data_IF_307794325546
#
_entry.id   IF_307794325546
#
_cell.length_a   1.000
_cell.length_b   1.000
_cell.length_c   1.000
_cell.angle_alpha   90.00
_cell.angle_beta   90.00
_cell.angle_gamma   90.00
#
_symmetry.space_group_name_H-M   'P 1'
#
loop_
_entity.id
_entity.type
_entity.pdbx_description
1 polymer ?
#
# COMPACT_ATOMS: atom_id res chain seq x y z
N UNK A 1 -56.22 -3.91 -44.74
CA UNK A 1 -55.12 -4.19 -44.21
C UNK A 1 -54.71 -4.06 -43.04
N UNK A 2 -55.19 -4.62 -42.23
CA UNK A 2 -55.11 -4.48 -40.31
C UNK A 2 -53.54 -4.56 -40.20
N UNK A 3 -53.07 -3.62 -39.73
CA UNK A 3 -51.64 -3.77 -38.70
C UNK A 3 -51.80 -4.37 -37.67
N UNK A 4 -51.60 -5.77 -37.24
CA UNK A 4 -51.43 -6.46 -36.23
C UNK A 4 -50.35 -5.46 -35.31
N UNK A 5 -51.05 -5.44 -34.00
CA UNK A 5 -49.81 -4.46 -33.23
C UNK A 5 -49.46 -6.10 -32.38
N UNK A 6 -48.22 -5.65 -31.96
CA UNK A 6 -47.07 -6.57 -31.22
C UNK A 6 -47.98 -6.86 -29.85
N UNK A 7 -47.95 -8.28 -29.30
CA UNK A 7 -48.58 -8.55 -28.21
C UNK A 7 -47.75 -7.98 -27.03
N UNK A 8 -47.98 -7.23 -25.98
CA UNK A 8 -47.62 -6.58 -25.06
C UNK A 8 -46.97 -7.94 -24.18
N UNK A 9 -47.47 -9.27 -24.13
CA UNK A 9 -46.11 -10.15 -23.40
C UNK A 9 -44.65 -10.20 -24.17
N UNK A 10 -44.88 -9.93 -25.80
CA UNK A 10 -43.58 -10.61 -26.30
C UNK A 10 -42.86 -9.25 -26.44
N UNK A 11 -43.05 -8.41 -26.08
CA UNK A 11 -42.45 -7.07 -25.54
C UNK A 11 -41.38 -7.04 -24.18
N UNK A 12 -42.59 -7.61 -23.44
CA UNK A 12 -41.86 -7.51 -21.88
C UNK A 12 -40.65 -8.60 -21.45
N UNK A 13 -40.95 -9.80 -22.54
CA UNK A 13 -39.99 -10.90 -22.68
C UNK A 13 -38.82 -10.69 -23.39
N UNK A 14 -39.15 -10.07 -24.48
CA UNK A 14 -37.60 -9.23 -24.74
C UNK A 14 -37.32 -8.83 -24.09
N UNK A 15 -37.65 -7.60 -23.03
CA UNK A 15 -36.89 -6.67 -22.10
C UNK A 15 -36.28 -7.65 -20.93
N UNK A 16 -36.91 -8.54 -20.47
CA UNK A 16 -36.17 -9.79 -19.51
C UNK A 16 -35.46 -9.94 -20.00
N UNK A 17 -35.25 -10.86 -21.49
CA UNK A 17 -34.56 -11.13 -21.60
C UNK A 17 -32.41 -10.64 -22.51
N UNK A 18 -33.00 -9.30 -22.32
CA UNK A 18 -32.10 -8.27 -22.59
C UNK A 18 -31.45 -8.02 -21.28
N UNK A 19 -32.53 -7.62 -20.26
CA UNK A 19 -31.65 -7.30 -18.55
C UNK A 19 -30.83 -8.54 -18.16
N UNK A 20 -30.83 -9.67 -18.38
CA UNK A 20 -30.06 -11.36 -18.62
C UNK A 20 -28.68 -11.13 -18.70
N UNK A 21 -28.50 -10.46 -20.07
CA UNK A 21 -26.98 -10.07 -20.19
C UNK A 21 -26.15 -8.79 -20.24
N UNK A 22 -26.48 -8.39 -18.75
CA UNK A 22 -25.59 -7.31 -18.28
C UNK A 22 -24.14 -8.32 -17.81
N UNK A 23 -23.01 -8.23 -17.94
CA UNK A 23 -21.80 -9.48 -17.55
C UNK A 23 -21.76 -8.76 -16.30
N UNK A 24 -22.16 -10.02 -15.53
CA UNK A 24 -21.54 -9.93 -14.20
C UNK A 24 -19.93 -8.86 -14.07
N UNK A 25 -20.00 -8.27 -13.42
CA UNK A 25 -18.55 -7.40 -13.49
C UNK A 25 -17.38 -8.11 -13.33
N UNK A 26 -16.12 -8.51 -13.92
CA UNK A 26 -15.08 -9.76 -13.66
C UNK A 26 -14.70 -9.49 -12.66
N UNK A 27 -14.77 -11.29 -12.00
CA UNK A 27 -14.28 -10.77 -10.45
C UNK A 27 -12.90 -10.78 -10.93
N UNK A 28 -12.43 -10.05 -9.83
CA UNK A 28 -10.54 -9.84 -10.13
C UNK A 28 -10.33 -11.26 -9.89
N UNK A 29 -8.83 -11.64 -10.90
CA UNK A 29 -7.93 -12.66 -10.48
C UNK A 29 -6.62 -11.87 -10.03
N UNK A 30 -6.35 -12.02 -8.61
CA UNK A 30 -5.01 -11.54 -8.58
C UNK A 30 -3.70 -12.50 -9.30
N UNK A 31 -2.44 -12.24 -9.25
CA UNK A 31 -1.51 -12.58 -9.92
C UNK A 31 -1.23 -13.89 -9.59
N UNK A 32 -1.30 -13.89 -7.79
CA UNK A 32 -1.50 -15.06 -7.05
C UNK A 32 -2.30 -15.91 -7.33
N UNK A 33 -3.58 -15.72 -7.92
CA UNK A 33 -4.62 -16.83 -8.15
C UNK A 33 -4.54 -17.63 -9.80
N UNK A 34 -3.63 -16.79 -10.49
CA UNK A 34 -3.24 -16.99 -11.82
C UNK A 34 -1.91 -18.39 -11.92
N UNK A 35 -1.89 -19.40 -10.87
CA UNK A 35 -0.94 -20.30 -11.32
C UNK A 35 -0.95 -21.15 -12.38
N UNK A 36 -1.72 -20.93 -13.66
CA UNK A 36 -1.08 -21.13 -14.55
C UNK A 36 -0.45 -20.89 -15.40
N UNK A 37 0.06 -19.29 -15.08
CA UNK A 37 0.87 -18.68 -15.65
C UNK A 37 2.29 -18.69 -14.68
N UNK A 38 2.52 -19.38 -13.12
CA UNK A 38 4.25 -19.00 -12.72
C UNK A 38 4.59 -20.43 -12.52
N UNK A 39 3.13 -21.63 -11.82
CA UNK A 39 4.11 -22.81 -11.42
C UNK A 39 4.67 -23.18 -12.68
N UNK A 40 4.84 -23.35 -14.10
CA UNK A 40 5.80 -23.76 -14.82
C UNK A 40 6.87 -22.99 -14.83
N UNK A 41 7.04 -21.47 -14.59
CA UNK A 41 8.45 -21.12 -14.63
C UNK A 41 8.98 -21.59 -13.12
N UNK A 42 8.25 -22.09 -12.12
CA UNK A 42 8.99 -22.09 -10.93
C UNK A 42 9.37 -23.68 -11.07
N UNK A 43 8.49 -24.67 -11.87
CA UNK A 43 9.50 -25.92 -11.95
C UNK A 43 10.58 -26.22 -12.13
N UNK A 44 11.76 -27.20 -11.40
CA UNK A 44 12.84 -27.53 -11.48
C UNK A 44 14.11 -25.86 -10.35
N UNK A 45 13.60 -25.29 -10.04
CA UNK A 45 14.36 -24.14 -9.52
C UNK A 45 13.85 -24.21 -7.97
N UNK A 46 15.34 -23.32 -7.40
CA UNK A 46 15.10 -23.47 -6.35
C UNK A 46 14.33 -21.88 -5.80
N UNK A 47 13.19 -22.26 -5.01
CA UNK A 47 12.48 -20.65 -5.18
C UNK A 47 12.76 -19.86 -3.60
N UNK A 48 12.73 -19.33 -3.37
CA UNK A 48 12.31 -18.11 -2.24
C UNK A 48 10.70 -17.33 -2.65
N UNK A 49 10.06 -17.13 -1.64
CA UNK A 49 9.17 -16.16 -1.15
C UNK A 49 9.27 -15.11 -0.76
N UNK A 50 9.13 -13.62 -1.54
CA UNK A 50 9.19 -12.66 -0.28
C UNK A 50 7.33 -12.25 0.05
N UNK A 51 6.97 -12.86 1.05
CA UNK A 51 5.74 -12.50 1.24
C UNK A 51 5.37 -12.33 2.75
N UNK A 52 3.48 -12.11 3.03
CA UNK A 52 3.80 -12.24 4.33
C UNK A 52 2.20 -12.72 4.41
N UNK A 53 1.33 -12.47 5.44
CA UNK A 53 -0.56 -12.99 5.92
C UNK A 53 -1.04 -12.60 4.83
N UNK A 54 -1.28 -11.58 3.40
CA UNK A 54 -1.61 -10.69 2.23
C UNK A 54 -1.09 -12.00 1.37
N UNK A 55 -0.39 -12.84 1.31
CA UNK A 55 -0.08 -13.78 0.27
C UNK A 55 -0.83 -15.13 0.04
N UNK A 56 -1.69 -14.83 -0.07
CA UNK A 56 -3.22 -15.82 -0.37
C UNK A 56 -3.43 -15.85 -2.08
N UNK A 57 -3.51 -17.28 -2.17
CA UNK A 57 -4.24 -17.95 -3.48
C UNK A 57 -5.71 -17.88 -3.29
N UNK A 58 -6.39 -17.66 -3.13
CA UNK A 58 -8.21 -18.06 -2.49
C UNK A 58 -8.02 -18.01 -1.38
N UNK A 59 -8.46 -19.10 -0.34
CA UNK A 59 -8.34 -19.22 1.12
C UNK A 59 -6.93 -19.81 1.47
N UNK A 60 -5.87 -20.34 0.52
CA UNK A 60 -4.59 -20.83 1.18
C UNK A 60 -3.26 -20.02 0.78
N UNK A 61 -2.32 -20.34 1.39
CA UNK A 61 -0.88 -18.90 1.58
C UNK A 61 -0.36 -19.91 1.02
N UNK A 62 0.24 -18.76 -0.06
CA UNK A 62 1.38 -19.38 -1.32
C UNK A 62 2.13 -19.92 -1.15
N UNK A 63 2.33 -19.80 0.42
CA UNK A 63 3.74 -20.63 0.30
C UNK A 63 3.04 -22.51 0.34
N UNK A 64 1.92 -22.34 1.04
CA UNK A 64 1.36 -23.69 1.00
C UNK A 64 0.91 -24.23 -0.23
N UNK A 65 0.16 -23.29 -0.91
CA UNK A 65 -0.08 -23.60 -2.43
C UNK A 65 1.36 -24.50 -3.09
N UNK A 66 2.65 -23.16 -2.98
CA UNK A 66 3.70 -23.94 -3.76
C UNK A 66 4.23 -25.29 -3.60
N UNK A 67 4.42 -25.39 -2.01
CA UNK A 67 4.60 -26.98 -1.54
C UNK A 67 3.74 -28.01 -1.90
N UNK A 68 2.36 -27.69 -2.05
CA UNK A 68 1.38 -28.55 -2.67
C UNK A 68 1.76 -29.25 -4.23
N UNK A 69 1.88 -28.07 -4.79
CA UNK A 69 2.09 -27.95 -6.18
C UNK A 69 3.51 -28.93 -6.54
N UNK A 70 4.57 -28.78 -5.65
CA UNK A 70 5.86 -29.51 -5.72
C UNK A 70 6.80 -28.76 -5.83
N UNK A 71 6.67 -27.73 -5.78
CA UNK A 71 7.90 -26.69 -5.87
C UNK A 71 8.97 -27.05 -4.73
N UNK A 72 9.88 -26.77 -5.23
CA UNK A 72 11.11 -26.57 -4.56
C UNK A 72 11.17 -24.76 -3.69
N UNK A 73 10.33 -24.89 -2.75
CA UNK A 73 10.06 -23.74 -1.94
C UNK A 73 11.42 -23.84 -0.64
N UNK A 74 12.57 -22.77 -0.75
CA UNK A 74 13.69 -23.56 0.46
C UNK A 74 13.71 -22.16 1.17
N UNK A 75 13.12 -21.10 1.17
CA UNK A 75 13.23 -20.32 1.99
C UNK A 75 12.04 -18.88 2.03
N UNK A 76 11.70 -18.29 3.01
CA UNK A 76 11.12 -16.87 2.88
C UNK A 76 11.34 -15.77 3.65
N UNK A 77 11.54 -15.10 2.83
CA UNK A 77 11.88 -13.17 3.29
C UNK A 77 10.03 -12.91 3.49
N UNK A 78 10.24 -12.04 4.87
CA UNK A 78 8.99 -11.64 5.31
C UNK A 78 9.59 -10.00 5.68
N UNK A 79 8.52 -9.29 5.01
CA UNK A 79 8.90 -7.74 5.49
C UNK A 79 8.72 -7.74 7.16
N UNK A 80 8.01 -6.03 7.17
CA UNK A 80 7.57 -5.47 8.54
C UNK A 80 5.99 -6.53 8.92
N UNK A 81 6.06 -6.67 9.94
CA UNK A 81 4.50 -7.67 10.32
C UNK A 81 4.99 -8.79 10.19
N UNK A 82 5.93 -9.11 9.84
CA UNK A 82 6.44 -10.75 9.90
C UNK A 82 5.50 -11.58 9.00
N UNK A 83 5.44 -13.28 8.66
CA UNK A 83 4.98 -13.95 7.49
C UNK A 83 3.46 -14.66 7.75
N UNK A 84 3.13 -14.51 8.71
CA UNK A 84 1.53 -14.71 9.31
C UNK A 84 1.08 -13.26 9.85
N UNK A 85 1.27 -12.17 9.77
CA UNK A 85 0.63 -10.79 10.57
C UNK A 85 0.88 -11.05 12.17
N UNK A 86 1.47 -11.85 12.56
CA UNK A 86 1.72 -11.40 14.34
C UNK A 86 2.42 -10.26 14.85
N UNK A 87 3.37 -9.70 14.35
CA UNK A 87 4.36 -8.22 14.93
C UNK A 87 3.89 -7.17 14.61
N UNK A 88 3.23 -6.33 15.65
CA UNK A 88 3.02 -5.05 15.34
C UNK A 88 3.84 -3.84 14.48
N UNK A 89 3.27 -2.31 13.91
CA UNK A 89 3.97 -2.01 13.64
C UNK A 89 5.41 -1.42 13.99
N UNK A 90 6.41 -1.33 13.75
CA UNK A 90 7.64 -1.02 14.09
C UNK A 90 8.66 -2.00 15.17
N UNK A 91 7.61 -3.67 15.47
CA UNK A 91 7.70 -4.12 16.09
C UNK A 91 9.28 -5.12 14.94
N UNK A 92 10.36 -5.74 16.02
CA UNK A 92 11.56 -6.47 15.46
C UNK A 92 10.63 -7.60 14.95
N UNK A 93 11.08 -7.68 13.74
CA UNK A 93 10.56 -9.17 13.33
C UNK A 93 11.71 -10.31 12.86
N UNK A 94 11.72 -11.31 13.92
CA UNK A 94 13.13 -11.90 13.98
C UNK A 94 12.88 -13.32 13.26
N UNK A 95 14.18 -13.45 12.56
CA UNK A 95 14.60 -14.70 11.74
C UNK A 95 14.28 -15.72 12.61
N UNK A 96 13.40 -17.00 12.01
CA UNK A 96 13.01 -18.20 12.57
C UNK A 96 12.85 -19.46 11.44
N UNK A 97 11.27 -20.16 12.27
CA UNK A 97 11.21 -21.05 11.39
C UNK A 97 9.72 -21.01 11.03
N UNK A 98 9.22 -20.72 10.39
CA UNK A 98 7.51 -21.09 9.96
C UNK A 98 7.13 -22.45 10.48
N UNK A 99 6.29 -22.59 11.33
CA UNK A 99 5.67 -23.32 12.03
C UNK A 99 4.65 -24.53 11.56
N UNK A 100 4.19 -24.32 10.27
CA UNK A 100 3.35 -24.95 9.62
C UNK A 100 4.43 -25.73 8.33
N UNK A 101 5.30 -25.13 8.07
CA UNK A 101 5.88 -25.82 6.65
C UNK A 101 7.35 -26.34 7.30
N UNK A 102 7.86 -25.66 8.03
CA UNK A 102 9.51 -25.96 8.57
C UNK A 102 10.66 -24.76 8.11
N UNK A 103 10.20 -23.73 6.77
CA UNK A 103 10.73 -23.35 6.24
C UNK A 103 11.61 -22.33 6.70
N UNK A 104 12.58 -21.88 6.79
CA UNK A 104 13.72 -20.81 7.72
C UNK A 104 12.83 -19.52 6.70
N UNK A 105 12.44 -18.89 7.72
CA UNK A 105 11.92 -17.65 7.77
C UNK A 105 13.12 -16.69 7.89
N UNK A 106 13.61 -15.56 6.99
CA UNK A 106 14.58 -14.49 7.06
C UNK A 106 13.93 -13.00 7.07
N UNK A 107 13.51 -12.33 8.26
CA UNK A 107 13.38 -10.69 8.16
C UNK A 107 13.98 -9.95 7.42
N UNK A 108 13.32 -9.00 6.61
CA UNK A 108 13.96 -8.33 5.90
C UNK A 108 13.52 -6.94 6.67
N UNK A 109 13.27 -6.49 8.14
CA UNK A 109 12.88 -5.59 8.95
C UNK A 109 14.05 -5.45 9.70
N UNK A 110 13.79 -4.07 10.10
CA UNK A 110 15.46 -3.47 11.34
C UNK A 110 16.09 -3.43 10.81
N UNK A 111 17.31 -4.11 10.72
CA UNK A 111 18.33 -3.56 10.71
C UNK A 111 19.06 -4.29 9.05
N UNK A 112 18.51 -5.36 8.67
CA UNK A 112 18.28 -6.11 7.63
C UNK A 112 17.31 -6.22 6.22
N UNK A 113 17.02 -4.63 5.79
CA UNK A 113 16.05 -4.28 4.81
C UNK A 113 16.60 -5.56 3.07
N UNK A 114 17.39 -5.24 3.34
CA UNK A 114 18.04 -5.78 1.96
C UNK A 114 18.49 -7.47 2.27
N UNK A 115 18.09 -8.83 1.48
CA UNK A 115 18.58 -9.93 1.22
C UNK A 115 20.31 -9.79 0.98
N UNK A 116 21.25 -10.50 1.94
CA UNK A 116 22.43 -10.51 1.77
C UNK A 116 22.57 -11.75 0.93
N UNK A 117 24.07 -11.51 0.09
CA UNK A 117 24.41 -12.56 -1.13
C UNK A 117 24.11 -13.69 -0.72
N UNK A 118 24.78 -14.13 0.24
CA UNK A 118 24.67 -15.48 1.02
C UNK A 118 23.05 -16.12 1.20
N UNK A 119 22.48 -15.30 1.87
CA UNK A 119 20.52 -15.51 1.69
C UNK A 119 20.11 -15.58 0.11
N UNK A 120 20.26 -15.00 -1.26
CA UNK A 120 20.33 -15.77 -2.39
C UNK A 120 21.04 -16.27 -3.03
N UNK A 121 21.95 -16.44 -2.80
CA UNK A 121 23.50 -17.72 -4.04
C UNK A 121 22.44 -18.59 -4.43
N UNK A 122 21.74 -19.17 -3.10
CA UNK A 122 21.44 -20.54 -3.19
C UNK A 122 20.16 -20.39 -4.22
N UNK A 123 19.73 -19.21 -4.16
CA UNK A 123 17.96 -19.48 -4.64
C UNK A 123 18.35 -18.93 -6.87
N UNK A 124 17.29 -19.41 -7.35
CA UNK A 124 17.57 -19.07 -8.82
C UNK A 124 16.00 -18.62 -9.25
N UNK A 125 15.13 -18.00 -8.63
CA UNK A 125 14.21 -17.12 -8.54
C UNK A 125 13.44 -16.55 -6.96
N UNK A 126 12.96 -15.41 -6.79
CA UNK A 126 12.34 -14.81 -5.59
C UNK A 126 11.18 -14.70 -6.50
N UNK A 127 9.64 -15.11 -5.47
CA UNK A 127 8.60 -14.67 -5.67
C UNK A 127 8.26 -13.85 -4.84
N UNK A 128 7.60 -12.41 -5.64
CA UNK A 128 7.28 -11.31 -4.65
C UNK A 128 5.64 -11.36 -4.34
N UNK A 129 5.37 -11.34 -3.40
CA UNK A 129 3.64 -11.35 -3.08
C UNK A 129 3.03 -10.25 -1.88
N UNK A 130 2.85 -9.32 -2.04
CA UNK A 130 2.43 -8.61 -0.75
C UNK A 130 1.72 -7.82 -1.68
N UNK A 131 0.68 -7.55 -0.33
CA UNK A 131 -0.84 -6.29 -0.56
C UNK A 131 0.11 -5.06 -0.72
N UNK A 132 -0.01 -4.21 -1.22
CA UNK A 132 0.30 -2.51 -1.16
C UNK A 132 -0.95 -1.69 -0.95
N UNK A 133 -1.02 -0.24 -0.67
CA UNK A 133 -1.95 0.25 -0.43
C UNK A 133 -1.58 1.46 -1.39
N UNK A 134 -1.15 1.74 -2.53
CA UNK A 134 -0.38 2.80 -2.80
C UNK A 134 0.46 4.22 -2.52
N UNK A 135 0.86 3.98 -1.36
CA UNK A 135 1.04 5.21 -0.93
C UNK A 135 2.71 4.92 -1.07
N UNK A 136 3.32 6.16 -1.00
CA UNK A 136 5.27 6.12 -1.18
C UNK A 136 5.48 5.42 0.26
N UNK A 137 5.39 6.04 1.50
CA UNK A 137 5.38 6.01 2.62
C UNK A 137 5.12 4.00 3.61
N UNK A 138 4.26 3.35 2.62
CA UNK A 138 4.16 2.08 2.84
C UNK A 138 5.37 1.55 2.26
N UNK A 139 5.84 0.81 3.01
CA UNK A 139 7.27 0.44 2.87
C UNK A 139 6.88 -1.07 1.97
N UNK A 140 6.40 -1.55 1.39
CA UNK A 140 6.54 -2.86 0.83
C UNK A 140 7.16 -2.48 -0.27
N UNK A 141 7.06 -1.27 -1.43
CA UNK A 141 7.76 -0.73 -2.49
C UNK A 141 9.16 -0.78 -1.88
N UNK A 142 9.56 -0.34 -0.85
CA UNK A 142 11.04 -0.18 -0.32
C UNK A 142 11.55 -1.46 -0.36
N UNK A 143 10.97 -2.80 0.14
CA UNK A 143 11.34 -4.14 0.35
C UNK A 143 11.18 -4.39 -0.76
N UNK A 144 10.38 -4.28 -2.20
CA UNK A 144 10.54 -4.91 -3.37
C UNK A 144 11.94 -4.24 -3.46
N UNK A 145 12.48 -3.42 -4.14
CA UNK A 145 13.30 -2.32 -4.06
C UNK A 145 14.58 -3.50 -3.92
N UNK A 146 14.38 -3.10 -2.87
CA UNK A 146 16.11 -4.56 -1.93
C UNK A 146 15.74 -5.41 -2.76
N UNK A 147 14.72 -6.49 -2.43
CA UNK A 147 14.91 -7.71 -3.61
C UNK A 147 15.08 -7.78 -4.71
N UNK A 148 14.67 -6.95 -4.99
CA UNK A 148 15.26 -6.74 -6.65
C UNK A 148 16.57 -6.23 -7.10
N UNK A 149 16.80 -5.45 -6.06
CA UNK A 149 18.43 -5.06 -5.97
C UNK A 149 19.31 -6.39 -5.52
N UNK A 150 19.28 -7.02 -4.86
CA UNK A 150 19.58 -8.18 -4.35
C UNK A 150 19.51 -9.57 -5.54
N UNK A 151 18.58 -9.40 -6.34
CA UNK A 151 18.80 -10.82 -7.09
C UNK A 151 19.21 -10.05 -8.29
N UNK A 152 19.43 -8.75 -8.50
CA UNK A 152 20.14 -8.12 -10.26
C UNK A 152 21.43 -8.15 -9.77
N UNK A 153 21.99 -8.22 -8.40
CA UNK A 153 23.47 -8.59 -8.03
C UNK A 153 24.09 -9.87 -8.30
N UNK A 154 22.77 -10.90 -7.96
CA UNK A 154 23.66 -12.42 -8.17
C UNK A 154 22.65 -12.68 -9.13
N UNK A 155 22.43 -11.95 -10.47
CA UNK A 155 21.31 -12.52 -11.62
C UNK A 155 20.66 -13.63 -11.38
N UNK A 156 19.63 -13.31 -9.93
CA UNK A 156 18.76 -14.17 -10.19
C UNK A 156 17.44 -13.68 -10.79
N UNK A 157 16.43 -14.19 -11.18
CA UNK A 157 14.98 -13.73 -11.56
C UNK A 157 14.22 -13.53 -10.21
N UNK A 158 13.14 -12.34 -10.48
CA UNK A 158 12.32 -12.18 -9.26
C UNK A 158 10.78 -11.71 -9.98
N UNK A 159 9.64 -12.82 -9.97
CA UNK A 159 8.52 -13.23 -10.11
C UNK A 159 7.67 -12.10 -9.40
N UNK A 160 7.05 -10.88 -10.05
CA UNK A 160 5.86 -10.19 -8.98
C UNK A 160 4.35 -11.14 -9.87
N UNK A 161 4.10 -11.14 -8.21
CA UNK A 161 2.75 -11.21 -8.16
C UNK A 161 1.35 -10.17 -7.97
N UNK A 162 0.58 -10.09 -9.08
CA UNK A 162 0.34 -8.61 -9.36
C UNK A 162 -0.32 -8.52 -8.53
N UNK A 163 -1.18 -7.48 -7.37
CA UNK A 163 -1.99 -7.21 -6.68
C UNK A 163 -2.96 -5.91 -6.67
N UNK A 164 -4.55 -5.65 -6.84
CA UNK A 164 -5.35 -4.46 -6.78
C UNK A 164 -4.48 -3.47 -5.81
N UNK A 165 -4.32 -2.21 -6.52
CA UNK A 165 -3.90 -0.70 -5.58
C UNK A 165 -5.51 -0.41 -5.21
N UNK A 166 -5.77 -0.17 -3.90
CA UNK A 166 -6.87 0.65 -3.74
C UNK A 166 -6.86 1.64 -3.76
N UNK A 167 -5.92 2.67 -3.92
CA UNK A 167 -5.53 3.48 -4.40
C UNK A 167 -5.09 3.97 -5.59
N UNK A 168 -4.88 2.61 -6.67
CA UNK A 168 -4.66 2.95 -7.36
C UNK A 168 -5.31 3.86 -8.91
N UNK A 169 -6.56 4.67 -8.16
CA UNK A 169 -7.65 5.18 -9.27
C UNK A 169 -7.26 6.36 -9.47
N UNK A 170 -6.09 7.12 -8.46
CA UNK A 170 -5.76 8.88 -8.59
C UNK A 170 -4.06 8.65 -7.61
N UNK A 171 -3.55 9.87 -8.61
CA UNK A 171 -2.23 10.32 -8.64
C UNK A 171 -2.13 12.03 -7.44
N UNK A 172 -1.47 11.50 -6.15
CA UNK A 172 -1.53 13.04 -5.48
C UNK A 172 -0.54 13.08 -4.39
N UNK A 173 -0.41 14.36 -4.17
CA UNK A 173 0.75 15.04 -2.69
C UNK A 173 1.84 15.15 -3.40
N UNK A 174 3.14 15.47 -2.76
CA UNK A 174 4.40 15.89 -3.25
C UNK A 174 5.02 15.13 -3.47
N UNK A 175 5.83 15.38 -4.70
CA UNK A 175 7.01 13.95 -5.29
C UNK A 175 7.95 13.94 -4.20
N UNK A 176 9.04 12.82 -3.83
CA UNK A 176 10.03 12.74 -3.40
C UNK A 176 11.63 14.03 -3.75
N UNK A 177 11.49 14.92 -3.10
CA UNK A 177 12.94 15.68 -3.67
C UNK A 177 14.49 14.89 -2.81
N UNK A 178 15.67 15.31 -3.72
CA UNK A 178 17.02 14.60 -3.14
C UNK A 178 16.71 14.85 -1.85
N UNK A 179 17.87 14.45 -0.94
CA UNK A 179 18.17 14.19 0.16
C UNK A 179 16.97 13.86 0.98
N UNK A 180 15.74 13.54 0.85
CA UNK A 180 14.82 13.29 1.46
C UNK A 180 14.34 11.51 1.39
N UNK A 181 15.39 10.94 0.61
CA UNK A 181 15.29 9.31 0.64
C UNK A 181 15.03 8.72 1.81
N UNK A 182 15.00 7.79 1.81
CA UNK A 182 14.75 6.62 3.62
C UNK A 182 14.12 5.34 2.86
N UNK A 183 14.12 4.65 3.95
CA UNK A 183 13.20 3.81 3.96
C UNK A 183 11.33 3.50 3.17
N UNK A 184 10.75 4.57 4.00
CA UNK A 184 9.73 5.43 3.83
C UNK A 184 9.65 6.38 2.43
N UNK A 185 10.59 5.92 1.56
CA UNK A 185 10.48 6.95 0.11
C UNK A 185 11.67 7.25 -0.48
N UNK A 186 12.08 6.10 -1.37
CA UNK A 186 13.16 5.38 -2.07
C UNK A 186 13.23 6.07 -3.47
N UNK A 187 11.75 6.82 -4.10
CA UNK A 187 11.89 7.04 -5.41
C UNK A 187 11.58 8.10 -5.51
N UNK A 188 11.51 8.98 -7.06
CA UNK A 188 11.17 10.28 -6.94
C UNK A 188 9.53 9.73 -7.76
N UNK A 189 8.54 9.58 -6.52
CA UNK A 189 7.30 9.38 -6.84
C UNK A 189 6.21 10.55 -6.07
N UNK A 190 4.86 10.10 -6.35
CA UNK A 190 4.49 11.19 -5.20
C UNK A 190 3.82 10.73 -4.00
N UNK A 191 2.92 10.73 -3.32
CA UNK A 191 2.64 10.23 -1.57
C UNK A 191 2.01 9.10 -1.91
N UNK A 192 0.89 9.41 -3.34
CA UNK A 192 -0.12 8.67 -3.66
C UNK A 192 0.20 7.98 -5.40
N UNK A 193 0.72 7.37 -5.72
CA UNK A 193 1.31 7.16 -7.05
C UNK A 193 0.63 6.46 -8.18
N UNK A 194 -0.78 5.80 -7.40
CA UNK A 194 -1.89 5.58 -8.41
C UNK A 194 -0.95 3.92 -9.59
N UNK A 195 -0.15 3.62 -8.56
CA UNK A 195 0.47 2.18 -9.67
C UNK A 195 0.04 1.09 -8.61
N UNK A 196 0.04 -0.38 -9.48
CA UNK A 196 0.01 -1.53 -8.83
C UNK A 196 1.77 -1.85 -8.19
N UNK A 197 1.36 -2.81 -7.21
CA UNK A 197 2.88 -3.48 -7.03
C UNK A 197 3.72 -3.46 -8.23
N UNK A 198 2.97 -4.56 -9.42
CA UNK A 198 3.99 -4.99 -10.25
C UNK A 198 4.13 -3.80 -11.65
N UNK A 199 3.55 -2.65 -11.83
CA UNK A 199 4.04 -1.56 -12.42
C UNK A 199 5.04 -1.03 -11.33
N UNK A 200 4.67 -0.59 -10.50
CA UNK A 200 5.96 0.14 -9.27
C UNK A 200 7.38 -0.66 -9.65
N UNK A 201 7.36 -2.07 -9.25
CA UNK A 201 8.02 -2.98 -10.11
C UNK A 201 9.12 -3.06 -11.41
N UNK A 202 8.57 -2.86 -12.34
CA UNK A 202 8.53 -2.24 -13.66
C UNK A 202 9.40 -0.63 -14.01
N UNK A 203 8.97 0.14 -13.24
CA UNK A 203 9.25 1.66 -13.26
C UNK A 203 10.36 1.31 -12.53
N UNK A 204 10.87 0.90 -11.60
CA UNK A 204 11.89 0.66 -10.41
C UNK A 204 12.64 0.18 -11.25
N UNK A 205 12.83 -0.85 -12.28
CA UNK A 205 13.85 -1.46 -12.98
C UNK A 205 13.99 -0.37 -14.60
N UNK A 206 12.46 0.11 -15.07
CA UNK A 206 12.53 0.97 -15.91
C UNK A 206 13.47 1.91 -16.11
N UNK A 207 13.46 2.31 -15.10
CA UNK A 207 14.16 4.12 -14.66
C UNK A 207 15.55 3.91 -13.97
N UNK A 208 16.23 2.39 -13.65
CA UNK A 208 17.33 2.10 -13.16
C UNK A 208 17.82 2.71 -12.18
N UNK A 209 16.86 2.44 -10.93
CA UNK A 209 16.50 2.91 -9.66
C UNK A 209 17.48 2.13 -9.15
N UNK A 210 17.62 0.64 -9.32
CA UNK A 210 18.44 -0.22 -8.57
C UNK A 210 20.10 0.33 -8.41
N UNK A 211 20.41 0.18 -7.42
CA UNK A 211 22.32 0.22 -7.53
C UNK A 211 23.08 0.46 -8.07
N UNK A 212 23.90 1.33 -8.49
CA UNK A 212 24.20 1.54 -10.31
C UNK A 212 23.92 1.34 -11.33
N UNK A 213 22.23 1.13 -11.12
CA UNK A 213 21.66 1.40 -12.16
C UNK A 213 21.43 0.00 -12.75
N UNK A 214 21.90 -1.23 -12.07
CA UNK A 214 21.50 -2.53 -12.26
C UNK A 214 20.07 -2.86 -13.24
N UNK A 215 20.10 -3.86 -13.82
CA UNK A 215 18.71 -4.35 -14.01
C UNK A 215 18.56 -5.48 -14.15
N UNK A 216 16.94 -5.76 -12.94
CA UNK A 216 16.59 -6.95 -12.65
C UNK A 216 16.38 -7.83 -13.50
N UNK A 217 15.91 -9.52 -13.59
CA UNK A 217 15.29 -9.98 -14.71
C UNK A 217 14.00 -10.15 -13.71
N UNK A 218 13.00 -9.35 -14.03
CA UNK A 218 11.67 -9.19 -13.79
C UNK A 218 10.26 -9.77 -14.45
N UNK A 219 9.55 -10.50 -13.96
CA UNK A 219 8.52 -11.29 -14.83
C UNK A 219 6.96 -10.98 -13.67
N UNK A 220 6.18 -10.10 -14.25
CA UNK A 220 5.44 -9.76 -13.21
C UNK A 220 3.74 -10.63 -14.09
N UNK A 221 3.37 -11.09 -13.09
CA UNK A 221 2.15 -11.58 -13.13
C UNK A 221 0.99 -11.04 -13.06
N UNK A 222 -0.11 -10.30 -14.17
CA UNK A 222 -0.87 -9.46 -14.04
C UNK A 222 -1.80 -10.21 -13.77
N UNK A 223 -3.14 -9.36 -13.01
CA UNK A 223 -4.30 -9.39 -12.70
C UNK A 223 -5.46 -9.71 -14.12
N UNK A 224 -6.24 -10.26 -13.70
CA UNK A 224 -7.70 -10.88 -14.59
C UNK A 224 -8.68 -9.59 -13.85
N UNK A 225 -9.13 -8.58 -14.68
CA UNK A 225 -10.35 -7.85 -14.59
C UNK A 225 -10.61 -6.57 -13.82
N UNK A 226 -9.09 -6.20 -13.90
CA UNK A 226 -8.62 -4.98 -12.79
C UNK A 226 -8.68 -4.22 -13.60
N UNK A 227 -8.71 -2.61 -13.28
CA UNK A 227 -8.53 -1.64 -14.12
C UNK A 227 -8.24 -0.29 -13.36
N UNK A 228 -7.65 0.41 -13.03
CA UNK A 228 -7.23 1.42 -12.51
C UNK A 228 -8.76 2.37 -11.45
N UNK A 229 -9.40 2.25 -12.24
CA UNK A 229 -10.58 2.65 -11.80
C UNK A 229 -11.45 1.58 -11.14
N UNK A 230 -11.11 0.81 -10.93
CA UNK A 230 -11.81 -0.34 -9.92
C UNK A 230 -11.64 -0.32 -9.25
N UNK A 231 -12.38 -0.13 -8.33
CA UNK A 231 -12.98 -0.65 -6.36
C UNK A 231 -12.69 -1.61 -6.55
N UNK A 232 -11.57 -1.80 -5.11
CA UNK A 232 -11.27 -3.16 -4.52
C UNK A 232 -11.31 -2.70 -2.74
N UNK A 233 -12.16 -3.93 -2.35
CA UNK A 233 -12.19 -4.05 -0.91
C UNK A 233 -11.14 -4.98 -0.55
N UNK A 234 -10.17 -4.91 0.39
CA UNK A 234 -9.01 -5.70 0.99
C UNK A 234 -9.94 -6.91 1.87
N UNK A 235 -9.77 -8.04 1.00
CA UNK A 235 -9.88 -8.90 1.86
C UNK A 235 -9.21 -9.36 2.64
N UNK A 236 -8.34 -9.09 3.13
CA UNK A 236 -7.23 -9.33 4.05
C UNK A 236 -7.20 -7.78 4.70
N UNK A 237 -6.57 -7.38 5.70
CA UNK A 237 -6.21 -5.96 6.02
C UNK A 237 -4.85 -6.29 5.81
N UNK A 238 -4.26 -5.02 5.36
CA UNK A 238 -2.43 -5.16 4.60
C UNK A 238 -1.75 -4.84 5.83
N UNK A 239 -2.28 -4.15 7.06
CA UNK A 239 -1.53 -3.96 8.07
C UNK A 239 -2.43 -4.01 9.36
N UNK A 240 -1.83 -4.54 10.55
CA UNK A 240 -2.67 -4.44 11.80
C UNK A 240 -3.00 -2.80 12.32
N UNK A 241 -2.78 -2.13 11.97
CA UNK A 241 -3.37 -0.98 11.83
C UNK A 241 -4.30 0.05 10.87
N UNK A 242 -4.45 -0.47 9.47
CA UNK A 242 -4.97 -0.73 8.45
C UNK A 242 -6.14 -1.59 8.38
N UNK A 243 -7.24 -1.51 9.35
CA UNK A 243 -8.28 -2.54 9.21
C UNK A 243 -9.09 -2.45 8.48
N UNK A 244 -9.31 -0.93 7.47
CA UNK A 244 -11.03 -1.13 6.74
C UNK A 244 -10.31 -0.01 6.06
N UNK A 245 -11.49 -0.21 4.86
CA UNK A 245 -11.48 0.60 3.17
C UNK A 245 -11.09 2.17 3.98
N UNK A 246 -12.28 2.60 4.88
CA UNK A 246 -11.93 4.34 5.13
C UNK A 246 -10.41 4.46 6.02
N UNK A 247 -10.04 3.40 6.47
CA UNK A 247 -8.64 3.82 7.26
C UNK A 247 -7.31 3.25 5.92
N UNK A 248 -7.74 2.90 5.35
CA UNK A 248 -6.90 2.80 3.72
C UNK A 248 -7.05 3.73 3.25
N UNK A 249 -8.19 4.48 2.74
CA UNK A 249 -8.54 5.57 1.82
C UNK A 249 -7.97 6.98 2.48
N UNK A 250 -8.08 7.13 4.12
CA UNK A 250 -7.60 8.06 4.78
C UNK A 250 -5.94 8.24 5.05
N UNK A 251 -5.44 6.97 5.23
CA UNK A 251 -3.83 6.71 5.37
C UNK A 251 -2.83 7.76 4.41
N UNK A 252 -3.03 8.04 3.50
CA UNK A 252 -2.47 8.92 2.60
C UNK A 252 -2.20 10.34 3.30
N UNK A 253 -3.20 10.52 3.53
CA UNK A 253 -3.39 12.02 4.20
C UNK A 253 -3.38 12.15 5.82
N UNK A 254 -3.29 10.89 6.73
CA UNK A 254 -3.40 11.10 7.91
C UNK A 254 -2.01 10.88 8.19
N UNK A 255 -0.87 9.73 7.33
CA UNK A 255 0.05 9.48 8.01
C UNK A 255 1.29 10.42 8.77
N UNK A 256 1.12 11.74 7.67
CA UNK A 256 1.87 12.63 8.08
C UNK A 256 2.00 12.83 9.42
N UNK A 257 0.54 12.84 9.81
CA UNK A 257 0.64 13.05 11.97
C UNK A 257 1.68 12.20 12.51
N UNK A 258 2.44 11.23 11.69
CA UNK A 258 3.26 10.37 12.64
C UNK A 258 4.51 11.11 12.62
N UNK A 259 4.67 12.37 12.10
CA UNK A 259 5.72 13.59 12.48
C UNK A 259 5.26 14.47 13.52
N UNK A 260 4.35 14.63 14.04
CA UNK A 260 3.41 14.92 14.97
C UNK A 260 3.55 14.95 16.33
N UNK A 261 2.60 16.17 17.24
CA UNK A 261 1.93 15.49 18.45
C UNK A 261 0.59 14.76 17.88
N UNK A 262 0.07 14.93 17.10
CA UNK A 262 -1.16 14.30 16.60
C UNK A 262 -1.60 12.66 16.53
N UNK A 263 -2.02 12.15 17.72
CA UNK A 263 -2.30 10.76 17.54
C UNK A 263 -2.97 10.19 16.25
N UNK A 264 -2.93 9.57 15.65
CA UNK A 264 -4.15 8.84 14.65
C UNK A 264 -5.02 8.03 14.61
N UNK A 265 -4.88 8.28 16.28
CA UNK A 265 -5.80 6.67 16.76
C UNK A 265 -5.64 5.20 16.76
N UNK A 266 -3.66 4.85 16.61
CA UNK A 266 -3.80 4.00 17.56
C UNK A 266 -3.67 3.47 18.34
N UNK A 267 -3.61 2.29 19.06
CA UNK A 267 -4.34 1.85 20.15
C UNK A 267 -6.06 2.42 20.84
N UNK A 268 -6.50 2.22 19.74
CA UNK A 268 -8.32 2.40 18.75
C UNK A 268 -8.70 1.26 18.40
N UNK A 269 -10.11 1.32 18.35
CA UNK A 269 -11.04 0.26 17.27
C UNK A 269 -10.61 1.13 15.69
N UNK A 270 -10.87 2.41 15.33
CA UNK A 270 -10.63 3.08 14.35
C UNK A 270 -8.95 4.18 14.08
N UNK A 271 -8.04 3.01 14.31
CA UNK A 271 -6.78 3.52 13.97
C UNK A 271 -6.86 4.09 11.96
N UNK A 272 -6.38 5.66 11.92
CA UNK A 272 -6.23 6.03 10.75
C UNK A 272 -7.89 6.61 10.26
N UNK A 273 -8.49 6.77 11.27
CA UNK A 273 -10.32 7.34 10.70
C UNK A 273 -10.33 8.05 12.11
N UNK A 274 -9.15 8.66 12.91
CA UNK A 274 -9.76 9.29 13.83
C UNK A 274 -8.35 10.24 13.93
N UNK A 275 -8.58 11.77 14.24
CA UNK A 275 -7.31 11.91 14.38
C UNK A 275 -7.17 12.94 15.92
N UNK A 276 -6.18 13.42 16.59
CA UNK A 276 -6.26 14.37 18.03
C UNK A 276 -5.50 14.31 18.61
N UNK A 277 -4.90 15.21 19.50
CA UNK A 277 -4.47 14.76 20.52
C UNK A 277 -4.94 15.26 21.99
N UNK A 278 -4.35 15.71 23.06
CA UNK A 278 -5.09 16.30 24.56
C UNK A 278 -5.27 17.24 24.59
N UNK A 279 -4.13 18.45 24.00
CA UNK A 279 -3.95 19.73 24.08
C UNK A 279 -4.58 20.20 22.61
N UNK A 280 -5.02 19.53 21.99
CA UNK A 280 -5.83 19.75 20.59
C UNK A 280 -7.22 20.78 21.07
N UNK A 281 -7.41 21.43 20.40
CA UNK A 281 -8.78 22.78 21.04
C UNK A 281 -9.89 22.54 19.81
N UNK A 282 -9.85 22.54 19.23
CA UNK A 282 -10.68 21.97 18.07
C UNK A 282 -10.90 20.28 17.83
N UNK A 283 -12.34 20.40 16.90
CA UNK A 283 -12.76 19.04 17.55
C UNK A 283 -14.36 18.43 18.08
N UNK A 284 -14.76 17.81 18.11
CA UNK A 284 -15.83 17.11 18.61
C UNK A 284 -15.94 15.92 18.92
N UNK A 285 -15.76 14.93 18.74
CA UNK A 285 -14.51 13.23 18.88
C UNK A 285 -13.50 13.41 19.79
N UNK A 286 -13.90 12.44 20.75
CA UNK A 286 -13.14 12.39 22.29
C UNK A 286 -12.85 10.63 21.91
N UNK A 287 -11.21 10.26 22.00
CA UNK A 287 -10.98 8.58 22.19
C UNK A 287 -9.65 8.89 23.33
N UNK A 288 -9.82 7.57 23.83
CA UNK A 288 -7.72 7.39 24.35
C UNK A 288 -7.45 5.84 24.19
N UNK A 289 -6.42 6.31 23.28
CA UNK A 289 -5.22 5.21 23.21
C UNK A 289 -5.28 4.11 24.23
N UNK A 290 -5.33 2.95 23.79
CA UNK A 290 -4.93 2.21 25.04
C UNK A 290 -4.21 0.99 24.19
N UNK A 291 -3.55 0.17 25.08
CA UNK A 291 -2.31 -0.75 24.36
C UNK A 291 -3.50 -2.08 23.69
N UNK A 292 -2.93 -2.20 22.46
CA UNK A 292 -3.62 -3.45 21.54
C UNK A 292 -2.10 -4.50 21.71
N UNK A 293 -2.13 -5.62 22.17
CA UNK A 293 -1.33 -6.70 21.83
C UNK A 293 -1.07 -6.68 20.33
N UNK A 294 0.11 -6.96 19.82
CA UNK A 294 0.24 -7.37 18.48
C UNK A 294 -0.68 -5.80 17.27
N UNK A 295 -0.68 -4.88 17.94
CA UNK A 295 -1.56 -3.93 17.14
C UNK A 295 -0.70 -2.59 17.28
N UNK A 296 -0.10 -2.26 18.65
CA UNK A 296 0.36 -0.99 19.08
C UNK A 296 -0.01 -1.28 20.59
N UNK A 297 1.32 -1.72 20.71
CA UNK A 297 1.54 -1.98 22.45
C UNK A 297 2.03 -0.58 23.43
N UNK A 298 2.21 0.70 22.56
CA UNK A 298 2.72 1.92 23.15
C UNK A 298 2.15 3.01 21.80
N UNK A 299 1.02 3.42 21.67
CA UNK A 299 0.30 4.14 20.77
C UNK A 299 0.25 5.21 21.67
N UNK A 300 0.47 6.53 20.68
CA UNK A 300 0.33 8.00 21.08
C UNK A 300 0.22 8.32 22.35
N UNK A 301 -0.27 9.02 23.01
CA UNK A 301 -0.83 10.09 24.15
C UNK A 301 -1.61 8.23 24.77
N UNK A 302 -0.74 7.33 25.02
CA UNK A 302 -1.30 5.68 25.92
C UNK A 302 -1.83 6.44 27.13
N UNK A 303 -3.56 6.29 27.39
CA UNK A 303 -4.07 6.43 28.51
C UNK A 303 -4.69 7.71 28.56
N UNK A 304 -4.29 8.94 27.61
CA UNK A 304 -4.86 10.20 27.73
C UNK A 304 -6.42 10.37 27.39
N UNK A 305 -6.90 11.26 27.24
CA UNK A 305 -8.48 11.62 26.49
C UNK A 305 -7.73 12.97 25.48
N UNK A 306 -8.00 11.92 24.33
CA UNK A 306 -7.95 13.04 23.06
C UNK A 306 -9.17 13.82 22.91
N UNK A 307 -8.85 15.21 22.28
CA UNK A 307 -9.99 15.43 21.18
C UNK A 307 -9.48 15.49 19.80
N UNK A 308 -10.47 15.83 19.20
CA UNK A 308 -9.96 15.62 17.79
C UNK A 308 -11.31 15.69 16.58
N UNK A 309 -10.93 14.70 16.15
CA UNK A 309 -12.40 14.53 14.87
C UNK A 309 -12.40 12.75 14.57
N UNK A 310 -13.65 11.88 14.10
CA UNK A 310 -13.88 11.32 13.67
C UNK A 310 -14.08 11.57 12.06
N UNK A 311 -13.16 10.98 11.05
CA UNK A 311 -13.37 10.67 9.45
C UNK A 311 -14.29 9.16 9.24
N UNK A 312 -14.64 8.95 9.92
CA UNK A 312 -15.22 6.87 9.54
C UNK A 312 -16.43 7.19 9.05
N UNK A 313 -17.14 7.86 8.99
CA UNK A 313 -18.91 8.55 8.15
C UNK A 313 -18.42 9.07 7.10
N UNK A 314 -17.50 10.10 7.17
CA UNK A 314 -16.66 10.89 5.67
C UNK A 314 -15.83 9.75 4.49
N UNK A 315 -15.41 9.47 5.18
CA UNK A 315 -14.64 8.07 4.43
C UNK A 315 -15.49 7.15 3.39
N UNK A 316 -16.44 6.25 4.34
CA UNK A 316 -17.67 5.39 4.12
C UNK A 316 -18.23 6.03 3.24
N UNK A 317 -18.72 7.25 3.29
CA UNK A 317 -19.35 7.87 2.11
C UNK A 317 -18.53 8.09 1.00
N UNK A 318 -17.32 8.49 0.82
CA UNK A 318 -16.41 8.69 -0.05
C UNK A 318 -15.87 7.52 -0.84
N UNK A 319 -15.89 6.40 0.03
CA UNK A 319 -15.59 5.17 -0.71
C UNK A 319 -16.65 4.86 -2.06
N UNK A 320 -18.00 5.49 -1.89
CA UNK A 320 -18.97 5.10 -2.99
C UNK A 320 -18.39 5.91 -4.26
N UNK A 321 -17.70 7.02 -4.33
CA UNK A 321 -17.32 7.40 -5.08
C UNK A 321 -15.82 7.51 -5.67
N UNK A 322 -15.45 7.13 -6.99
CA UNK A 322 -13.41 7.20 -7.37
C UNK A 322 -13.11 8.60 -8.28
N UNK A 323 -12.60 9.29 -6.67
CA UNK A 323 -11.77 10.58 -7.00
C UNK A 323 -11.06 11.40 -6.30
N UNK A 324 -10.42 12.06 -6.11
CA UNK A 324 -8.86 11.93 -5.37
C UNK A 324 -9.20 12.47 -4.02
N UNK A 325 -8.81 11.43 -2.98
CA UNK A 325 -9.15 11.68 -1.51
C UNK A 325 -8.43 12.29 -0.51
N UNK A 326 -7.07 12.31 -1.77
CA UNK A 326 -5.83 13.01 -0.65
C UNK A 326 -5.96 14.83 -0.05
N UNK A 327 -5.94 14.99 0.85
CA UNK A 327 -6.03 16.29 1.19
C UNK A 327 -5.10 16.62 2.70
N UNK A 328 -4.29 17.91 2.60
CA UNK A 328 -3.63 18.16 3.41
C UNK A 328 -4.48 18.84 4.64
N UNK A 329 -6.19 19.19 4.40
CA UNK A 329 -6.81 20.12 4.89
C UNK A 329 -6.76 19.89 6.81
N UNK A 330 -6.80 18.17 7.00
CA UNK A 330 -6.74 17.89 8.39
C UNK A 330 -5.33 18.13 8.91
N UNK A 331 -4.14 18.41 8.26
CA UNK A 331 -2.90 18.60 8.62
C UNK A 331 -2.97 20.24 9.23
N UNK A 332 -3.38 20.94 8.41
CA UNK A 332 -3.64 22.35 8.29
C UNK A 332 -4.75 22.96 9.54
N UNK A 333 -5.74 21.57 9.40
CA UNK A 333 -6.44 22.64 10.63
C UNK A 333 -6.35 21.86 12.48
N UNK A 334 -5.75 20.47 12.00
CA UNK A 334 -4.94 20.22 13.35
C UNK A 334 -3.97 21.25 13.58
N UNK A 335 -2.91 21.62 12.36
CA UNK A 335 -2.16 22.71 12.91
C UNK A 335 -2.84 24.08 13.43
N UNK A 336 -3.68 24.79 12.85
CA UNK A 336 -4.34 25.57 13.58
C UNK A 336 -4.55 25.82 14.74
N UNK A 337 -5.38 24.43 15.08
CA UNK A 337 -6.06 24.41 16.53
C UNK A 337 -5.28 23.63 17.46
N UNK A 338 -4.02 23.39 17.31
CA UNK A 338 -2.82 23.21 18.14
C UNK A 338 -2.12 24.46 18.83
N UNK A 339 -2.49 24.25 20.55
CA UNK A 339 -2.15 25.73 21.05
C UNK A 339 -0.63 26.08 20.73
N UNK A 340 0.09 25.56 21.21
CA UNK A 340 1.76 25.67 21.31
C UNK A 340 2.17 25.10 20.19
N UNK A 341 2.74 26.01 18.99
CA UNK A 341 3.01 25.45 17.07
C UNK A 341 4.39 24.92 17.29
N UNK A 342 4.96 25.52 18.27
CA UNK A 342 6.59 24.74 19.03
C UNK A 342 6.82 23.67 18.74
N UNK A 343 5.67 22.90 19.68
CA UNK A 343 5.48 21.93 19.99
C UNK A 343 4.68 20.40 18.81
N UNK A 344 4.58 20.95 17.87
CA UNK A 344 3.57 20.48 17.14
C UNK A 344 4.21 19.55 16.15
N UNK A 345 5.18 19.96 15.14
CA UNK A 345 6.25 18.80 14.73
C UNK A 345 7.21 18.42 15.65
N UNK A 346 6.83 17.25 16.68
CA UNK A 346 7.69 16.77 17.16
C UNK A 346 8.83 15.47 16.99
N UNK A 347 8.66 15.18 15.78
CA UNK A 347 10.21 14.61 14.56
C UNK A 347 9.82 15.64 13.23
N UNK A 348 9.82 16.82 13.18
CA UNK A 348 10.23 17.41 12.01
C UNK A 348 11.02 16.80 10.83
N UNK A 349 12.26 15.74 11.12
CA UNK A 349 12.95 15.38 10.34
C UNK A 349 12.28 13.95 9.32
N UNK A 350 11.36 13.17 10.27
CA UNK A 350 10.71 12.53 10.12
C UNK A 350 9.18 12.57 9.39
N UNK A 351 8.64 13.80 9.61
CA UNK A 351 7.38 14.48 8.89
C UNK A 351 8.26 15.02 7.24
N UNK A 352 9.23 15.50 7.32
CA UNK A 352 9.72 15.75 5.70
C UNK A 352 10.20 14.46 5.48
N UNK A 353 10.73 13.13 5.76
CA UNK A 353 11.03 11.97 5.34
C UNK A 353 9.81 10.99 4.59
N UNK A 354 8.55 12.15 5.50
CA UNK A 354 7.00 11.37 4.89
C UNK A 354 6.59 12.53 3.70
N UNK A 355 7.01 13.48 3.94
CA UNK A 355 6.45 14.32 2.91
C UNK A 355 7.32 14.12 1.46
N UNK A 356 8.60 14.16 1.85
CA UNK A 356 9.35 13.69 0.44
C UNK A 356 10.04 15.37 0.56
N UNK A 357 9.90 16.19 1.69
CA UNK A 357 10.16 17.39 1.32
C UNK A 357 9.66 18.81 2.42
N UNK A 358 10.62 19.29 2.58
CA UNK A 358 10.38 20.42 4.10
C UNK A 358 9.38 21.37 3.57
N UNK A 359 9.57 21.79 1.76
CA UNK A 359 8.39 22.38 1.87
C UNK A 359 6.78 22.34 2.70
N UNK A 360 6.08 21.05 2.84
CA UNK A 360 4.92 20.63 2.93
C UNK A 360 5.01 21.33 4.52
N UNK A 361 6.07 21.10 5.40
CA UNK A 361 5.92 21.73 7.19
C UNK A 361 6.00 23.17 6.85
N UNK A 362 6.52 23.67 6.20
CA UNK A 362 7.32 25.48 5.73
C UNK A 362 6.59 25.72 6.15
N UNK A 363 5.15 25.45 4.37
CA UNK A 363 4.08 25.91 3.92
C UNK A 363 3.13 26.31 5.52
N UNK A 364 3.01 24.95 6.00
CA UNK A 364 1.87 24.92 6.71
C UNK A 364 2.40 25.97 7.95
N UNK A 365 3.51 25.69 8.80
CA UNK A 365 4.19 26.95 9.11
C UNK A 365 4.28 28.29 9.32
N UNK A 366 4.17 28.32 7.95
CA UNK A 366 3.85 29.94 7.38
C UNK A 366 2.21 30.63 6.86
N UNK A 367 1.20 29.56 7.17
CA UNK A 367 -0.11 29.57 7.34
C UNK A 367 -0.48 29.77 6.18
N UNK A 368 -0.02 29.34 4.94
CA UNK A 368 -0.22 29.02 3.44
C UNK A 368 -1.78 28.09 3.37
N UNK A 369 -2.61 27.79 2.72
CA UNK A 369 -3.72 27.49 1.97
C UNK A 369 -3.44 26.53 1.14
N UNK A 370 -4.13 25.07 1.62
CA UNK A 370 -4.68 23.86 1.05
C UNK A 370 -3.88 24.47 -0.65
N UNK A 371 -4.56 25.05 -1.16
CA UNK A 371 -4.36 25.24 -3.00
C UNK A 371 -3.12 25.94 -3.10
N UNK A 372 -2.43 26.79 -2.65
CA UNK A 372 -0.82 27.21 -2.56
C UNK A 372 0.13 26.29 -2.36
N UNK A 373 -0.38 25.60 -1.30
CA UNK A 373 0.56 24.20 -1.04
C UNK A 373 0.71 23.07 -1.85
N UNK A 374 -0.49 22.60 -2.45
CA UNK A 374 -0.93 21.75 -3.24
C UNK A 374 -0.16 22.34 -4.88
N UNK A 375 -0.23 23.40 -4.83
CA UNK A 375 0.09 24.36 -6.63
C UNK A 375 2.09 23.99 -6.47
N UNK A 376 2.53 24.17 -5.21
CA UNK A 376 4.18 24.19 -5.13
C UNK A 376 4.48 22.32 -5.39
N UNK A 377 4.27 21.44 -5.96
CA UNK A 377 4.64 20.38 -6.19
C UNK A 377 3.84 19.88 -7.41
N UNK A 378 2.50 21.00 -8.32
CA UNK A 378 2.21 20.55 -9.66
C UNK A 378 3.09 20.42 -10.72
N UNK A 379 3.75 21.25 -10.89
CA UNK A 379 4.66 20.52 -12.02
C UNK A 379 5.39 19.61 -11.98
N UNK A 380 5.91 18.61 -11.17
CA UNK A 380 6.49 17.84 -10.58
C UNK A 380 5.94 16.57 -10.43
N UNK A 381 4.50 16.52 -9.99
CA UNK A 381 3.19 15.25 -9.91
C UNK A 381 3.06 15.64 -11.38
N UNK A 382 2.84 16.26 -12.22
CA UNK A 382 2.84 16.59 -13.99
C UNK A 382 3.81 15.30 -14.52
N UNK A 383 5.47 16.10 -14.09
CA UNK A 383 6.01 14.87 -14.95
C UNK A 383 6.05 13.51 -14.29
N UNK A 384 5.53 12.96 -13.05
CA UNK A 384 5.50 11.99 -12.54
C UNK A 384 4.12 10.97 -13.37
N UNK A 385 3.19 11.91 -13.55
CA UNK A 385 2.15 11.27 -14.33
C UNK A 385 2.41 10.68 -15.76
N UNK A 386 3.12 11.33 -16.97
CA UNK A 386 3.18 11.48 -17.80
C UNK A 386 4.56 10.01 -17.64
N UNK A 387 5.54 9.67 -16.66
CA UNK A 387 6.54 9.13 -16.74
C UNK A 387 6.15 7.52 -16.23
N UNK A 388 4.62 7.77 -15.51
CA UNK A 388 4.36 6.83 -15.15
C UNK A 388 3.22 5.80 -16.04
N UNK A 389 2.43 6.55 -17.68
CA UNK A 389 1.82 5.95 -18.62
C UNK A 389 3.00 5.07 -19.15
N UNK A 390 4.23 4.96 -19.16
CA UNK A 390 5.39 3.98 -20.13
C UNK A 390 5.49 2.71 -19.13
N UNK A 391 4.59 2.86 -17.69
CA UNK A 391 4.72 1.61 -16.42
C UNK A 391 3.26 1.05 -16.38
N UNK A 392 2.11 1.31 -17.25
CA UNK A 392 0.70 1.24 -16.54
C UNK A 392 0.52 -0.24 -16.93
N UNK A 393 0.19 -0.95 -16.84
CA UNK A 393 -0.44 -2.57 -17.14
C UNK A 393 -1.36 -2.99 -17.12
N UNK A 394 -2.53 -1.64 -16.77
CA UNK A 394 -3.34 -1.94 -16.39
C UNK A 394 -4.48 -0.25 -17.14
N UNK A 395 -5.63 -0.81 -17.52
CA UNK A 395 -6.48 0.67 -18.19
C UNK A 395 -6.51 1.36 -17.16
N UNK A 396 -6.85 2.39 -17.42
CA UNK A 396 -7.17 4.04 -16.65
C UNK A 396 -8.72 3.92 -16.13
#
# INVERSE_FOLDING_TARGET
>A
MRKSRPNPAHIIISILLIMMILPLPAQIRTGAERTEEYLPLLRGKRVAICGNHTSMVGEVHLADTLLASGINLVKIFCPEHGFRGEAEAGAKVESGRDTKTGLPIISLYGKNKKPTTEQVTDLDVIIFDIQDVGCRFYTYISTLHYVMEAAAEQGKEVIILDRPNPNGHYVAGPVLEDGYNSFVGMHKVPVVHGMTIGEYGQMTNGEGWLAGGAKCQLTVIKMEGYTHSTRYSLPIAPSPNLRSDAAILLYPSLCFFEGTCISVGRGTDTPFEVYGAPELTAGDFFFTPTPIKGVSENPPHKGEKCRGFSLSTFANEELKYAHNNFTIKYLITAYKAYPDKSKFFTNAAFFDKLAGTSKLREMVIAGKTEQEIEESWSEQLGKFVEMRKGYLLYEE
#
